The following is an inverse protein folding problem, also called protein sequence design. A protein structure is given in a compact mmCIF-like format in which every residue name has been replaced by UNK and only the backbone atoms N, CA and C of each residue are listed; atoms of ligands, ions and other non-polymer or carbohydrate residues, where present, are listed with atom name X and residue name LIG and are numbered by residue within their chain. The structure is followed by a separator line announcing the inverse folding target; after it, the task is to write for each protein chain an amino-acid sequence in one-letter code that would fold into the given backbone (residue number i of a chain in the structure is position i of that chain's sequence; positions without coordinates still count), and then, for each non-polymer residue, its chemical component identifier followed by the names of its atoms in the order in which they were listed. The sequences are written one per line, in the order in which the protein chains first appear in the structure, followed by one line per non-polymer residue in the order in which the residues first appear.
data_IF_278230535628
#
_entry.id   IF_278230535628
#
_cell.length_a   1.000
_cell.length_b   1.000
_cell.length_c   1.000
_cell.angle_alpha   90.00
_cell.angle_beta   90.00
_cell.angle_gamma   90.00
#
_symmetry.space_group_name_H-M   'P 1'
#
loop_
_entity.id
_entity.type
_entity.pdbx_description
1 polymer ?
#
# COMPACT_ATOMS: atom_id res chain seq x y z
N UNK A 1 20.52 -25.13 -7.07
CA UNK A 1 21.32 -23.75 -7.65
C UNK A 1 20.10 -22.68 -8.13
N UNK A 2 20.11 -21.39 -7.20
CA UNK A 2 18.92 -20.50 -7.96
C UNK A 2 19.51 -19.59 -8.34
N UNK A 3 19.87 -19.24 -9.52
CA UNK A 3 20.57 -17.88 -10.44
C UNK A 3 19.06 -16.55 -10.04
N UNK A 4 19.65 -16.06 -9.56
CA UNK A 4 18.43 -14.43 -9.67
C UNK A 4 19.13 -14.03 -11.44
N UNK A 5 18.18 -13.33 -12.00
CA UNK A 5 18.37 -13.28 -13.41
C UNK A 5 17.65 -11.13 -13.17
N UNK A 6 18.91 -10.31 -12.80
CA UNK A 6 17.92 -8.77 -12.79
C UNK A 6 18.03 -8.19 -14.07
N UNK A 7 17.10 -7.80 -15.05
CA UNK A 7 17.07 -7.12 -15.87
C UNK A 7 17.20 -5.96 -15.21
N UNK A 8 17.64 -4.67 -16.14
CA UNK A 8 18.93 -3.55 -16.40
C UNK A 8 17.58 -2.53 -16.98
N UNK A 9 17.56 -1.39 -16.16
CA UNK A 9 16.82 -0.08 -16.81
C UNK A 9 17.67 0.63 -17.18
N UNK A 10 17.13 1.24 -18.36
CA UNK A 10 18.76 2.02 -19.17
C UNK A 10 17.84 3.38 -18.63
N UNK A 11 19.50 4.14 -18.17
CA UNK A 11 19.02 5.68 -18.00
C UNK A 11 19.99 6.32 -18.88
N UNK A 12 19.83 7.44 -19.31
CA UNK A 12 21.31 7.89 -19.93
C UNK A 12 21.38 8.95 -18.46
N UNK A 13 22.67 8.66 -18.16
CA UNK A 13 23.91 9.77 -17.12
C UNK A 13 24.29 10.28 -17.95
N UNK A 14 23.79 12.00 -17.85
CA UNK A 14 24.83 12.93 -18.13
C UNK A 14 25.79 12.64 -17.04
N UNK A 15 27.27 12.83 -17.51
CA UNK A 15 27.84 12.82 -16.45
C UNK A 15 28.35 14.02 -16.26
N UNK A 16 28.49 14.20 -15.01
CA UNK A 16 29.16 15.78 -14.25
C UNK A 16 30.15 14.88 -12.92
N UNK A 17 31.38 15.62 -12.64
CA UNK A 17 32.26 15.25 -11.77
C UNK A 17 31.85 15.04 -10.65
N UNK A 18 32.43 14.26 -9.34
CA UNK A 18 32.07 14.00 -8.72
C UNK A 18 32.17 15.85 -7.53
N UNK A 19 31.22 15.61 -6.68
CA UNK A 19 30.78 16.44 -5.81
C UNK A 19 30.12 16.28 -4.60
N UNK A 20 30.00 16.04 -3.12
CA UNK A 20 29.16 15.49 -1.84
C UNK A 20 27.97 15.69 -2.39
N UNK A 21 27.21 14.14 -2.15
CA UNK A 21 25.47 13.90 -2.34
C UNK A 21 24.84 15.08 -1.76
N UNK A 22 23.92 15.97 -2.33
CA UNK A 22 23.51 17.39 -2.36
C UNK A 22 22.14 16.44 -1.78
N UNK A 23 21.98 16.64 -0.62
CA UNK A 23 21.26 15.63 0.22
C UNK A 23 19.56 17.10 0.29
N UNK A 24 19.34 17.31 -1.14
CA UNK A 24 18.27 18.20 -1.59
C UNK A 24 17.50 18.49 -2.69
N UNK A 25 17.36 17.23 -3.13
CA UNK A 25 16.16 16.77 -4.39
C UNK A 25 15.93 15.07 -4.27
N UNK A 26 15.54 15.17 -3.35
CA UNK A 26 14.01 14.10 -2.72
C UNK A 26 13.39 14.84 -3.92
N UNK A 27 13.32 14.64 -5.01
CA UNK A 27 11.93 14.70 -6.12
C UNK A 27 10.68 14.81 -5.69
N UNK A 28 10.49 15.32 -4.55
CA UNK A 28 8.86 15.82 -3.98
C UNK A 28 7.97 16.22 -5.33
N UNK A 29 7.71 15.06 -5.96
CA UNK A 29 7.20 15.30 -7.39
C UNK A 29 5.28 15.80 -7.17
N UNK A 30 4.96 15.77 -5.45
CA UNK A 30 3.92 16.18 -5.09
C UNK A 30 3.61 17.93 -5.27
N UNK A 31 4.28 18.53 -4.99
CA UNK A 31 4.95 20.23 -5.04
C UNK A 31 4.72 20.18 -6.86
N UNK A 32 4.88 19.51 -7.42
CA UNK A 32 4.61 19.68 -9.08
C UNK A 32 3.37 19.45 -9.86
N UNK A 33 3.25 18.12 -9.54
CA UNK A 33 2.37 17.27 -10.42
C UNK A 33 1.00 16.93 -9.03
N UNK A 34 0.76 17.55 -7.75
CA UNK A 34 -0.63 17.38 -6.99
C UNK A 34 -0.24 15.37 -6.30
N UNK A 35 -1.11 15.59 -5.49
CA UNK A 35 -1.75 13.97 -5.32
C UNK A 35 -1.73 13.25 -5.80
N UNK A 36 -2.02 12.28 -6.16
CA UNK A 36 -3.21 11.22 -6.86
C UNK A 36 -4.50 10.91 -6.19
N UNK A 37 -4.21 10.71 -4.50
CA UNK A 37 -5.07 10.47 -3.94
C UNK A 37 -4.30 11.06 -2.52
N UNK A 38 -5.74 11.73 -2.29
CA UNK A 38 -5.45 12.47 -0.80
C UNK A 38 -6.29 11.93 0.36
N UNK A 39 -6.35 12.00 1.56
CA UNK A 39 -7.39 11.88 2.10
C UNK A 39 -8.55 12.91 2.40
N UNK A 40 -9.42 11.83 2.49
CA UNK A 40 -11.04 13.16 2.32
C UNK A 40 -12.00 12.60 3.82
N UNK A 41 -12.12 14.14 3.93
CA UNK A 41 -13.34 14.27 4.96
C UNK A 41 -14.11 13.11 4.93
N UNK A 42 -14.68 12.69 6.11
CA UNK A 42 -15.61 11.83 6.10
C UNK A 42 -16.03 10.50 5.66
N UNK A 43 -15.06 10.15 4.90
CA UNK A 43 -14.69 8.99 5.01
C UNK A 43 -13.14 7.74 5.58
N UNK A 44 -13.33 6.83 5.46
CA UNK A 44 -12.58 5.67 6.15
C UNK A 44 -10.68 5.84 5.54
N UNK A 45 -10.27 6.98 5.23
CA UNK A 45 -8.94 7.50 4.77
C UNK A 45 -9.23 8.58 4.82
N UNK A 46 -9.93 9.39 5.90
CA UNK A 46 -9.89 10.67 5.87
C UNK A 46 -8.47 11.03 6.83
N UNK A 47 -7.78 10.13 7.48
CA UNK A 47 -6.45 10.87 8.41
C UNK A 47 -5.31 10.30 7.34
N UNK A 48 -5.33 9.39 6.65
CA UNK A 48 -3.67 9.41 5.78
C UNK A 48 -4.30 8.37 5.08
N UNK A 49 -3.60 8.64 3.92
CA UNK A 49 -3.33 7.90 2.37
C UNK A 49 -1.59 7.33 2.40
N UNK A 50 -0.86 6.43 1.96
CA UNK A 50 0.17 5.85 2.34
C UNK A 50 0.32 4.66 1.22
N UNK A 51 1.56 4.36 0.88
CA UNK A 51 2.12 3.10 0.54
C UNK A 51 1.25 2.85 -0.66
N UNK A 52 1.02 3.39 -1.94
CA UNK A 52 0.44 2.56 -2.91
C UNK A 52 1.22 1.57 -3.41
N UNK A 53 0.39 1.00 -4.10
CA UNK A 53 0.82 -0.37 -4.74
C UNK A 53 0.00 -0.35 -6.12
N UNK A 54 0.37 -0.22 -7.62
CA UNK A 54 -0.67 -0.18 -8.63
C UNK A 54 -0.17 -1.26 -9.55
N UNK A 55 -1.47 -2.19 -10.10
CA UNK A 55 -1.19 -3.20 -11.33
C UNK A 55 -2.24 -3.08 -11.51
N UNK A 56 -1.78 -3.39 -13.56
CA UNK A 56 -2.83 -3.14 -14.61
C UNK A 56 -3.26 -4.73 -15.03
N UNK A 57 -4.35 -4.48 -14.74
CA UNK A 57 -5.17 -5.64 -15.36
C UNK A 57 -5.35 -5.66 -17.15
N UNK A 58 -4.56 -6.80 -17.77
CA UNK A 58 -4.89 -6.86 -18.85
C UNK A 58 -6.23 -6.81 -20.05
N UNK A 59 -6.34 -7.96 -18.87
CA UNK A 59 -8.52 -8.08 -19.37
C UNK A 59 -9.48 -7.42 -19.34
N UNK A 60 -9.26 -6.18 -18.34
CA UNK A 60 -10.55 -5.26 -18.17
C UNK A 60 -10.08 -3.73 -18.64
N UNK A 61 -8.29 -3.55 -18.91
CA UNK A 61 -7.79 -2.60 -19.24
C UNK A 61 -7.84 -1.39 -18.41
N UNK A 62 -7.99 -1.85 -17.04
CA UNK A 62 -8.41 -0.76 -15.70
C UNK A 62 -6.92 -1.35 -14.57
N UNK A 63 -6.36 -0.16 -14.17
CA UNK A 63 -5.42 0.18 -13.17
C UNK A 63 -6.35 -0.12 -11.79
N UNK A 64 -5.35 -1.54 -11.09
CA UNK A 64 -6.22 -0.92 -9.45
C UNK A 64 -4.89 -0.69 -9.13
N UNK A 65 -5.33 0.35 -7.37
CA UNK A 65 -4.29 0.55 -6.59
C UNK A 65 -5.04 0.01 -5.51
N UNK A 66 -4.20 -0.75 -4.60
CA UNK A 66 -4.28 -0.54 -2.81
C UNK A 66 -3.13 0.79 -2.35
N UNK A 67 -3.90 1.02 -1.51
CA UNK A 67 -3.29 1.95 -0.25
C UNK A 67 -3.43 1.52 1.45
N UNK A 68 -2.14 2.09 1.62
CA UNK A 68 -2.25 1.67 3.27
C UNK A 68 -3.17 3.30 3.40
N UNK A 69 -3.96 2.92 4.79
CA UNK A 69 -4.63 3.76 5.69
C UNK A 69 -5.11 3.61 6.84
N UNK A 70 -4.54 5.11 7.81
CA UNK A 70 -5.07 5.20 8.95
C UNK A 70 -6.12 5.16 9.66
N UNK A 71 -7.14 4.15 9.68
CA UNK A 71 -8.61 3.88 10.13
C UNK A 71 -8.91 4.51 11.22
N UNK A 72 -10.22 5.25 11.21
CA UNK A 72 -10.91 5.55 12.09
C UNK A 72 -11.45 5.15 13.58
N UNK A 73 -11.12 5.40 14.85
CA UNK A 73 -11.09 3.99 15.79
C UNK A 73 -12.62 3.90 16.00
N UNK A 74 -13.53 4.70 15.72
CA UNK A 74 -15.30 4.88 15.96
C UNK A 74 -15.72 3.78 15.39
N UNK A 75 -15.35 3.60 13.54
CA UNK A 75 -16.43 2.62 13.01
C UNK A 75 -15.93 1.16 12.52
N UNK A 76 -14.45 1.03 12.93
CA UNK A 76 -14.07 -0.53 12.19
C UNK A 76 -14.02 -1.51 13.87
N UNK A 77 -14.20 -0.67 15.28
CA UNK A 77 -14.36 -1.62 16.06
C UNK A 77 -13.09 -2.62 16.34
N UNK A 78 -12.37 -3.23 16.06
CA UNK A 78 -10.99 -4.02 16.01
C UNK A 78 -10.10 -4.26 16.91
N UNK A 79 -11.09 -4.17 18.30
CA UNK A 79 -10.55 -4.32 19.78
C UNK A 79 -9.97 -3.05 20.26
N UNK A 80 -9.23 -3.48 21.29
CA UNK A 80 -8.61 -2.72 21.62
C UNK A 80 -7.35 -1.49 21.11
N UNK A 81 -7.51 -0.48 20.50
CA UNK A 81 -6.64 0.64 19.44
C UNK A 81 -5.51 0.80 20.06
N UNK A 82 -5.89 1.36 21.33
CA UNK A 82 -4.85 2.10 22.43
C UNK A 82 -3.43 0.73 22.78
N UNK A 83 -3.71 -0.88 22.04
CA UNK A 83 -2.45 -1.26 22.02
C UNK A 83 -1.69 -1.81 20.83
N UNK A 84 -2.40 -1.00 20.36
CA UNK A 84 -1.30 -1.41 19.10
C UNK A 84 -0.30 -0.19 18.87
N UNK A 85 0.55 -0.48 18.80
CA UNK A 85 2.19 0.30 18.71
C UNK A 85 2.11 1.45 17.93
N UNK A 86 1.85 1.27 16.65
CA UNK A 86 2.35 2.17 15.49
C UNK A 86 1.04 3.35 15.22
N UNK A 87 0.84 3.66 16.49
CA UNK A 87 -0.25 4.79 15.85
C UNK A 87 -1.44 4.59 14.83
N UNK A 88 -2.15 3.36 16.13
CA UNK A 88 -3.69 3.17 15.21
C UNK A 88 -3.32 1.78 14.51
N UNK A 89 -4.38 1.69 14.14
CA UNK A 89 -4.99 0.68 13.41
C UNK A 89 -4.84 0.81 11.65
N UNK A 90 -4.29 -0.17 11.03
CA UNK A 90 -4.08 -0.15 9.50
C UNK A 90 -4.90 -0.64 8.91
N UNK A 91 -5.80 -0.37 7.66
CA UNK A 91 -6.24 -1.08 6.73
C UNK A 91 -5.80 -0.56 5.16
N UNK A 92 -6.23 -1.63 4.31
CA UNK A 92 -6.20 -1.15 2.64
C UNK A 92 -7.38 -0.51 2.35
N UNK A 93 -7.57 0.35 1.55
CA UNK A 93 -8.09 1.17 0.78
C UNK A 93 -7.99 1.04 -0.52
N UNK A 94 -8.65 1.00 -1.52
CA UNK A 94 -8.82 0.16 -3.14
C UNK A 94 -9.53 1.72 -3.83
N UNK A 95 -8.36 2.08 -4.94
CA UNK A 95 -8.66 2.68 -6.30
C UNK A 95 -9.21 1.92 -7.15
N UNK A 96 -9.31 2.58 -8.82
CA UNK A 96 -9.22 1.86 -10.03
C UNK A 96 -9.16 3.37 -10.54
N UNK A 97 -8.56 2.99 -12.09
CA UNK A 97 -8.52 4.45 -12.82
C UNK A 97 -8.49 3.21 -14.78
N UNK A 98 -8.86 4.16 -15.28
CA UNK A 98 -8.54 3.63 -16.57
C UNK A 98 -7.41 3.99 -17.53
N UNK A 99 -6.43 5.21 -16.75
CA UNK A 99 -5.95 5.63 -17.65
C UNK A 99 -4.45 6.24 -16.34
N UNK A 100 -4.25 5.65 -15.75
CA UNK A 100 -3.50 5.70 -14.66
C UNK A 100 -2.90 6.77 -13.82
N UNK A 101 -3.84 8.00 -14.08
CA UNK A 101 -3.73 9.49 -13.39
C UNK A 101 -4.78 9.98 -12.95
N UNK A 102 -5.82 9.33 -12.91
CA UNK A 102 -7.13 9.35 -12.80
C UNK A 102 -7.89 8.58 -12.25
N UNK A 103 -8.01 8.74 -10.50
CA UNK A 103 -8.82 7.54 -10.14
C UNK A 103 -9.77 7.78 -9.22
N UNK A 104 -10.54 6.64 -9.45
CA UNK A 104 -11.82 6.58 -8.46
C UNK A 104 -11.84 6.00 -7.46
N UNK A 105 -11.84 6.05 -5.93
CA UNK A 105 -11.20 5.45 -4.17
C UNK A 105 -12.36 5.04 -4.23
N UNK A 106 -12.71 3.92 -3.87
CA UNK A 106 -13.74 3.10 -3.26
C UNK A 106 -14.34 3.58 -1.94
N UNK A 107 -14.86 4.63 -1.48
CA UNK A 107 -15.06 5.57 -0.42
C UNK A 107 -16.06 4.68 0.53
N UNK A 108 -16.21 3.56 -0.02
CA UNK A 108 -17.96 2.81 1.25
C UNK A 108 -16.94 1.82 1.70
N UNK A 109 -15.90 1.66 1.66
CA UNK A 109 -15.16 0.63 3.11
C UNK A 109 -13.46 0.42 2.79
N UNK A 110 -12.61 0.34 3.38
CA UNK A 110 -11.43 -0.94 3.24
C UNK A 110 -11.61 -1.76 2.59
N UNK A 111 -10.91 -1.98 1.69
CA UNK A 111 -10.99 -3.33 0.49
C UNK A 111 -10.15 -4.99 1.63
N UNK A 112 -9.34 -4.41 2.62
CA UNK A 112 -8.82 -5.33 3.45
C UNK A 112 -8.44 -4.65 4.73
N UNK A 113 -9.43 -5.31 6.28
CA UNK A 113 -9.16 -4.84 7.03
C UNK A 113 -8.38 -5.35 7.87
N UNK A 114 -8.24 -5.52 8.92
CA UNK A 114 -6.87 -5.94 10.28
C UNK A 114 -8.36 -6.46 10.97
N UNK A 115 -7.61 -8.04 11.95
CA UNK A 115 -8.97 -8.63 11.86
C UNK A 115 -8.20 -8.90 13.77
N UNK A 116 -9.18 -8.51 14.46
CA UNK A 116 -8.71 -8.99 16.34
C UNK A 116 -8.31 -10.65 16.36
N UNK A 117 -7.14 -10.42 17.24
CA UNK A 117 -6.91 -12.23 17.50
C UNK A 117 -6.26 -12.63 16.66
N UNK A 118 -5.65 -11.75 15.29
CA UNK A 118 -5.04 -12.67 14.51
C UNK A 118 -3.10 -11.99 14.46
N UNK A 119 -2.74 -12.26 13.63
CA UNK A 119 -1.13 -11.83 13.29
C UNK A 119 -1.36 -10.54 12.85
N UNK A 120 -2.30 -10.17 12.53
CA UNK A 120 -2.47 -8.55 11.68
C UNK A 120 -3.79 -7.68 12.37
N UNK A 121 -3.98 -8.43 13.57
CA UNK A 121 -4.64 -6.98 14.36
C UNK A 121 -4.68 -5.59 14.77
N UNK A 122 -3.19 -5.10 14.41
CA UNK A 122 -3.41 -3.29 14.54
C UNK A 122 -2.99 -3.09 12.96
N UNK A 123 -2.31 -4.24 12.08
CA UNK A 123 -2.28 -3.87 10.41
C UNK A 123 -2.56 -4.60 9.63
N UNK A 124 -3.40 -4.05 8.50
CA UNK A 124 -2.81 -4.59 7.19
C UNK A 124 -2.02 -3.43 6.21
N UNK A 125 -1.14 -3.34 6.12
CA UNK A 125 -0.35 -2.58 5.81
C UNK A 125 0.90 -2.29 4.50
N UNK A 126 0.99 -1.51 3.71
CA UNK A 126 2.41 -1.56 2.83
C UNK A 126 2.07 -2.56 1.60
N UNK A 127 0.96 -2.38 0.88
CA UNK A 127 0.80 -3.55 -0.01
C UNK A 127 1.54 -3.82 -0.86
N UNK A 128 1.84 -4.81 -1.45
CA UNK A 128 2.89 -5.45 -3.36
C UNK A 128 1.34 -6.16 -3.31
N UNK A 129 1.68 -6.06 -4.86
CA UNK A 129 0.41 -6.90 -5.27
C UNK A 129 0.93 -7.36 -6.96
N UNK A 130 0.62 -8.73 -7.65
CA UNK A 130 1.13 -9.31 -8.84
C UNK A 130 -0.71 -9.74 -9.19
N UNK A 131 -0.76 -9.38 -10.23
CA UNK A 131 -1.79 -9.62 -11.40
C UNK A 131 -1.71 -10.87 -11.93
N UNK A 132 -2.38 -12.14 -12.25
CA UNK A 132 -1.70 -13.02 -12.38
C UNK A 132 -3.64 -13.54 -13.19
N UNK A 133 -3.07 -13.20 -14.53
CA UNK A 133 -4.51 -13.24 -15.73
C UNK A 133 -4.39 -14.80 -16.43
N UNK A 134 -4.01 -15.64 -15.49
CA UNK A 134 -3.71 -17.03 -16.41
C UNK A 134 -4.76 -17.88 -14.93
N UNK A 135 -5.15 -17.28 -13.71
CA UNK A 135 -6.13 -17.74 -12.86
C UNK A 135 -7.28 -17.06 -13.03
N UNK A 136 -8.03 -18.11 -13.18
CA UNK A 136 -9.93 -17.58 -13.30
C UNK A 136 -10.11 -16.64 -14.90
N UNK A 137 -11.73 -16.19 -15.27
CA UNK A 137 -11.59 -15.75 -16.42
C UNK A 137 -11.70 -14.26 -16.14
N UNK A 138 -11.18 -13.96 -14.87
CA UNK A 138 -11.10 -12.23 -14.99
C UNK A 138 -9.69 -11.95 -14.53
N UNK A 139 -8.58 -13.14 -14.16
CA UNK A 139 -7.89 -12.89 -13.41
C UNK A 139 -7.73 -12.97 -12.01
N UNK A 140 -6.40 -13.06 -11.51
CA UNK A 140 -6.91 -12.81 -9.98
C UNK A 140 -5.30 -11.86 -9.25
N UNK A 141 -5.76 -10.88 -8.36
CA UNK A 141 -4.71 -9.95 -7.82
C UNK A 141 -3.81 -11.02 -6.71
N UNK A 142 -2.61 -11.48 -6.26
CA UNK A 142 -2.71 -11.88 -5.38
C UNK A 142 -1.85 -10.51 -4.43
N UNK A 143 -2.24 -10.33 -3.30
CA UNK A 143 -1.54 -9.14 -2.44
C UNK A 143 -1.05 -9.97 -1.67
N UNK A 144 0.22 -9.24 -1.49
CA UNK A 144 0.71 -9.22 0.39
C UNK A 144 1.04 -7.87 0.90
N UNK A 145 1.13 -8.29 2.34
CA UNK A 145 1.14 -6.74 3.30
C UNK A 145 1.90 -7.44 4.15
N UNK A 146 2.50 -6.01 4.71
CA UNK A 146 2.57 -6.04 6.03
C UNK A 146 2.13 -6.16 7.49
N UNK A 147 2.08 -7.21 8.08
CA UNK A 147 1.21 -8.08 9.33
C UNK A 147 1.31 -6.88 10.23
N UNK A 148 0.72 -6.74 11.20
CA UNK A 148 1.28 -6.17 12.82
C UNK A 148 0.53 -6.71 13.74
N UNK A 149 0.39 -7.14 14.81
CA UNK A 149 0.06 -7.53 16.02
C UNK A 149 -0.01 -6.92 17.08
N UNK A 150 -0.68 -6.97 18.01
CA UNK A 150 -0.53 -5.96 19.43
C UNK A 150 0.78 -7.04 20.09
N UNK A 151 1.91 -6.53 20.22
CA UNK A 151 2.99 -6.98 21.52
C UNK A 151 2.60 -7.62 22.44
N UNK A 152 3.13 -9.30 21.90
CA UNK A 152 3.07 -10.55 23.31
C UNK A 152 1.34 -11.38 23.21
N UNK A 153 0.75 -11.28 21.32
CA UNK A 153 -0.47 -12.11 21.39
C UNK A 153 0.11 -13.12 21.00
N UNK A 154 1.13 -13.15 19.85
CA UNK A 154 0.64 -14.55 19.31
C UNK A 154 2.48 -15.67 19.68
N UNK A 155 2.90 -14.91 21.14
CA UNK A 155 4.02 -15.76 21.78
C UNK A 155 5.09 -14.76 21.41
N UNK A 156 6.32 -15.49 21.60
CA UNK A 156 7.74 -14.84 20.87
C UNK A 156 7.33 -14.68 19.71
N UNK A 157 7.65 -13.48 18.92
CA UNK A 157 7.81 -13.95 17.23
C UNK A 157 8.15 -15.50 16.99
N UNK A 158 7.97 -15.91 15.83
CA UNK A 158 9.20 -16.75 15.23
C UNK A 158 9.94 -15.53 14.78
N UNK A 159 11.02 -15.67 15.14
CA UNK A 159 12.19 -14.72 14.21
C UNK A 159 12.59 -15.72 13.08
N UNK A 160 12.49 -15.31 12.21
CA UNK A 160 13.01 -15.93 10.84
C UNK A 160 14.42 -16.19 10.96
#
# INVERSE_FOLDING_TARGET
MHRFMFAVATFAVASVASAACPDTDFLDYSAKYGYVVSPKAGTFYERRVATPTVSYNEITGEYLMLFSTLLPDADYKIGDYASCSNGGVWGLGRATSTDGVNWDVDDSAPAILPEANTAHWCATAHPTMVYDKTDGKNGTYHVWYKAEQIPGYCGSNPTP
#
